data_IF_299952564700
#
_entry.id   IF_299952564700
#
_cell.length_a   1.000
_cell.length_b   1.000
_cell.length_c   1.000
_cell.angle_alpha   90.00
_cell.angle_beta   90.00
_cell.angle_gamma   90.00
#
_symmetry.space_group_name_H-M   'P 1'
#
loop_
_entity.id
_entity.type
_entity.pdbx_description
1 polymer ?
#
# COMPACT_ATOMS: atom_id res chain seq x y z
N UNK A 1 24.57 -12.27 16.45
CA UNK A 1 25.05 -13.73 16.08
C UNK A 1 24.66 -13.58 14.29
N UNK A 2 25.85 -14.04 13.70
CA UNK A 2 25.97 -13.85 12.19
C UNK A 2 24.80 -14.03 11.64
N UNK A 3 24.28 -13.30 11.04
CA UNK A 3 23.00 -13.78 9.85
C UNK A 3 23.78 -14.60 8.76
N UNK A 4 23.72 -15.39 8.58
CA UNK A 4 24.10 -16.53 7.50
C UNK A 4 23.52 -16.22 6.25
N UNK A 5 24.20 -15.42 5.25
CA UNK A 5 23.16 -15.05 4.37
C UNK A 5 23.42 -16.34 3.30
N UNK A 6 21.91 -16.93 2.78
CA UNK A 6 22.28 -17.89 1.74
C UNK A 6 22.82 -17.31 0.46
N UNK A 7 23.58 -18.22 -0.27
CA UNK A 7 24.15 -18.84 -1.33
C UNK A 7 23.62 -17.10 -2.14
N UNK A 8 22.00 -16.97 -2.27
CA UNK A 8 21.55 -16.27 -3.36
C UNK A 8 21.54 -15.01 -2.75
N UNK A 9 21.76 -14.68 -1.64
CA UNK A 9 21.51 -12.87 -0.72
C UNK A 9 23.10 -12.91 -0.94
N UNK A 10 24.37 -13.73 -0.70
CA UNK A 10 25.54 -13.35 -1.16
C UNK A 10 25.55 -12.91 -2.57
N UNK A 11 25.55 -13.81 -3.43
CA UNK A 11 25.53 -13.39 -5.38
C UNK A 11 25.13 -11.98 -5.46
N UNK A 12 23.75 -11.61 -4.54
CA UNK A 12 23.22 -10.54 -5.06
C UNK A 12 23.93 -9.56 -4.53
N UNK A 13 24.94 -9.41 -3.29
CA UNK A 13 25.17 -8.38 -2.78
C UNK A 13 27.21 -8.43 -3.70
N UNK A 14 27.73 -9.49 -3.93
CA UNK A 14 28.30 -9.67 -4.90
C UNK A 14 28.34 -8.88 -6.12
N UNK A 15 27.40 -9.30 -6.89
CA UNK A 15 27.11 -8.28 -8.09
C UNK A 15 26.32 -6.92 -7.77
N UNK A 16 25.89 -6.04 -6.74
CA UNK A 16 25.46 -5.12 -6.28
C UNK A 16 26.91 -4.01 -5.90
N UNK A 17 28.28 -4.66 -5.19
CA UNK A 17 29.05 -4.15 -4.47
C UNK A 17 30.47 -4.09 -5.71
N UNK A 18 30.39 -5.08 -6.93
CA UNK A 18 31.03 -5.09 -7.78
C UNK A 18 30.84 -4.17 -8.67
N UNK A 19 30.12 -3.26 -9.14
CA UNK A 19 29.65 -2.29 -9.71
C UNK A 19 29.36 -2.09 -11.02
N UNK A 20 29.07 -3.90 -11.53
CA UNK A 20 29.30 -4.40 -12.88
C UNK A 20 27.41 -4.48 -13.19
N UNK A 21 26.47 -3.74 -12.31
CA UNK A 21 25.24 -3.57 -13.00
C UNK A 21 25.25 -2.95 -14.16
N UNK A 22 24.88 -3.47 -15.52
CA UNK A 22 24.70 -3.67 -16.55
C UNK A 22 23.40 -3.24 -16.89
N UNK A 23 23.25 -1.80 -16.97
CA UNK A 23 21.77 -0.82 -17.23
C UNK A 23 21.18 -1.82 -18.44
N UNK A 24 19.79 -2.40 -18.02
CA UNK A 24 19.23 -2.94 -18.76
C UNK A 24 19.01 -2.08 -20.25
N UNK A 25 19.25 -2.74 -21.78
CA UNK A 25 18.81 -2.04 -22.83
C UNK A 25 17.17 -1.52 -22.45
N UNK A 26 16.95 -0.57 -22.96
CA UNK A 26 15.40 0.45 -22.79
C UNK A 26 15.28 0.54 -21.32
N UNK A 27 16.52 0.84 -20.46
CA UNK A 27 15.51 1.49 -19.57
C UNK A 27 14.62 2.81 -18.99
N UNK A 28 15.15 3.34 -20.07
CA UNK A 28 13.76 4.72 -20.19
C UNK A 28 12.34 4.09 -20.79
N UNK A 29 12.65 3.22 -21.30
CA UNK A 29 10.91 2.32 -22.39
C UNK A 29 10.38 1.89 -20.66
N UNK A 30 11.15 0.86 -19.42
CA UNK A 30 10.77 -0.09 -18.74
C UNK A 30 10.32 1.03 -17.28
N UNK A 31 11.59 2.18 -17.08
CA UNK A 31 10.72 2.94 -16.15
C UNK A 31 9.48 3.54 -16.65
N UNK A 32 9.50 3.86 -17.61
CA UNK A 32 8.04 4.68 -18.24
C UNK A 32 6.95 3.68 -18.29
N UNK A 33 7.20 2.26 -18.32
CA UNK A 33 6.07 1.09 -17.68
C UNK A 33 5.93 1.23 -16.52
N UNK A 34 6.92 0.87 -15.87
CA UNK A 34 6.73 0.99 -14.31
C UNK A 34 5.61 1.99 -13.48
N UNK A 35 6.12 3.02 -14.18
CA UNK A 35 5.31 4.32 -13.74
C UNK A 35 4.23 4.66 -14.19
N UNK A 36 3.98 3.81 -15.74
CA UNK A 36 2.78 3.71 -16.16
C UNK A 36 1.47 2.41 -14.89
N UNK A 37 2.23 1.84 -14.66
CA UNK A 37 1.56 0.57 -13.85
C UNK A 37 1.46 1.22 -12.31
N UNK A 38 1.89 1.60 -11.94
CA UNK A 38 2.05 2.48 -10.78
C UNK A 38 0.92 3.68 -10.84
N UNK A 39 1.08 4.36 -12.03
CA UNK A 39 -0.23 5.44 -11.84
C UNK A 39 -1.35 4.70 -12.31
N UNK A 40 -1.28 3.43 -12.87
CA UNK A 40 -2.58 2.88 -13.33
C UNK A 40 -3.41 2.29 -11.80
N UNK A 41 -2.78 1.51 -11.22
CA UNK A 41 -2.73 1.22 -9.94
C UNK A 41 -3.01 2.20 -8.84
N UNK A 42 -2.41 3.32 -8.64
CA UNK A 42 -2.98 4.46 -8.03
C UNK A 42 -4.60 4.66 -8.17
N UNK A 43 -5.12 4.78 -9.45
CA UNK A 43 -6.23 5.31 -9.47
C UNK A 43 -7.48 4.24 -9.51
N UNK A 44 -7.28 2.61 -9.94
CA UNK A 44 -8.20 1.62 -9.70
C UNK A 44 -8.81 2.15 -8.53
N UNK A 45 -10.10 2.52 -8.20
CA UNK A 45 -11.02 2.39 -7.39
C UNK A 45 -12.18 0.80 -7.59
N UNK A 46 -12.17 0.80 -6.48
CA UNK A 46 -13.31 -0.63 -6.42
C UNK A 46 -14.27 -0.60 -5.29
N UNK A 47 -15.36 -0.73 -5.69
CA UNK A 47 -16.65 -0.89 -4.54
C UNK A 47 -16.61 -2.48 -4.00
N UNK A 48 -16.59 -2.16 -2.49
CA UNK A 48 -17.02 -3.23 -1.71
C UNK A 48 -18.41 -2.64 -1.00
N UNK A 49 -18.93 -4.01 -1.07
CA UNK A 49 -20.17 -4.13 -0.06
C UNK A 49 -20.32 -4.38 1.29
N UNK A 50 -20.20 -3.67 2.21
CA UNK A 50 -20.02 -4.15 3.88
C UNK A 50 -21.36 -4.01 4.35
N UNK A 51 -21.74 -4.92 5.53
CA UNK A 51 -22.42 -4.83 5.78
C UNK A 51 -22.61 -4.43 7.83
N UNK A 52 -23.29 -3.45 8.24
CA UNK A 52 -22.61 -3.21 9.11
C UNK A 52 -23.98 -3.14 9.97
N UNK A 53 -23.72 -3.33 11.50
CA UNK A 53 -24.86 -3.21 12.50
C UNK A 53 -25.75 -1.50 12.83
N UNK A 54 -26.65 -1.53 12.40
CA UNK A 54 -27.49 -0.71 12.51
C UNK A 54 -26.67 0.83 13.82
N UNK A 55 -26.75 0.39 14.82
CA UNK A 55 -26.09 0.76 15.48
C UNK A 55 -24.60 1.35 15.49
N UNK A 56 -23.90 0.46 14.71
CA UNK A 56 -22.63 1.07 14.34
C UNK A 56 -22.53 1.97 13.55
N UNK A 57 -23.59 2.10 12.46
CA UNK A 57 -24.10 3.36 11.27
C UNK A 57 -24.19 4.40 11.85
N UNK A 58 -25.07 4.51 13.28
CA UNK A 58 -25.60 5.67 13.93
C UNK A 58 -24.33 6.34 14.28
N UNK A 59 -23.59 5.25 15.26
CA UNK A 59 -22.52 6.01 15.82
C UNK A 59 -20.93 6.49 14.91
N UNK A 60 -20.86 6.16 13.73
CA UNK A 60 -19.80 6.59 12.53
C UNK A 60 -20.99 7.66 11.99
N UNK A 61 -21.75 7.76 11.70
CA UNK A 61 -22.67 9.21 11.29
C UNK A 61 -22.69 10.41 12.53
N UNK A 62 -22.56 10.04 13.80
CA UNK A 62 -22.40 10.97 14.72
C UNK A 62 -20.97 11.51 14.80
N UNK A 63 -20.25 10.40 14.92
CA UNK A 63 -18.41 10.44 14.54
C UNK A 63 -18.37 11.63 13.59
N UNK A 64 -18.59 11.03 12.32
CA UNK A 64 -18.22 12.21 11.17
C UNK A 64 -18.81 13.59 10.98
N UNK A 65 -20.18 13.57 11.62
CA UNK A 65 -20.41 15.15 12.19
C UNK A 65 -19.57 15.89 12.88
N UNK A 66 -19.04 15.21 14.06
CA UNK A 66 -18.13 16.13 14.61
C UNK A 66 -16.61 16.11 13.66
N UNK A 67 -16.33 15.43 12.91
CA UNK A 67 -15.23 15.67 12.21
C UNK A 67 -15.14 16.87 10.80
N UNK A 68 -16.96 17.20 10.51
CA UNK A 68 -16.84 17.65 9.13
C UNK A 68 -17.11 17.10 8.01
N UNK A 69 -17.08 15.35 8.03
CA UNK A 69 -17.34 14.56 7.02
C UNK A 69 -18.41 13.84 6.70
N UNK A 70 -18.24 13.62 5.68
CA UNK A 70 -19.13 12.44 5.32
C UNK A 70 -19.33 10.95 6.00
N UNK A 71 -20.19 10.58 6.25
CA UNK A 71 -19.62 8.71 7.21
C UNK A 71 -19.20 7.89 6.10
N UNK A 72 -19.59 8.17 4.14
CA UNK A 72 -18.57 7.36 3.93
C UNK A 72 -17.39 7.84 4.00
N UNK A 73 -16.99 9.12 3.83
CA UNK A 73 -15.45 9.75 3.78
C UNK A 73 -14.76 8.95 5.00
N UNK A 74 -15.25 8.95 6.29
CA UNK A 74 -14.64 8.28 7.33
C UNK A 74 -14.72 7.16 7.42
N UNK A 75 -15.64 6.12 6.91
CA UNK A 75 -15.04 4.78 6.61
C UNK A 75 -14.28 4.29 5.39
N UNK A 76 -14.13 5.59 4.56
CA UNK A 76 -12.70 4.84 3.30
C UNK A 76 -11.30 5.19 4.06
N UNK A 77 -11.43 6.26 5.04
CA UNK A 77 -10.47 7.13 5.68
C UNK A 77 -9.88 5.35 6.60
N UNK A 78 -10.59 5.18 7.13
CA UNK A 78 -10.34 4.17 8.50
C UNK A 78 -9.56 3.14 7.68
N UNK A 79 -10.47 2.63 6.35
CA UNK A 79 -10.08 1.63 5.57
C UNK A 79 -8.65 1.92 5.28
N UNK A 80 -8.19 2.64 5.11
CA UNK A 80 -6.96 3.23 4.08
C UNK A 80 -5.99 3.31 5.38
N UNK A 81 -6.47 4.21 6.75
CA UNK A 81 -5.54 4.17 7.76
C UNK A 81 -4.96 2.78 8.31
N UNK A 82 -6.36 2.14 7.75
CA UNK A 82 -5.53 0.02 8.61
C UNK A 82 -5.09 -0.72 7.14
N UNK A 83 -5.08 -0.23 5.94
CA UNK A 83 -4.23 -0.56 4.95
C UNK A 83 -2.98 -0.23 4.51
N UNK A 84 -2.60 1.14 5.12
CA UNK A 84 -1.34 1.59 5.21
C UNK A 84 -0.59 1.78 6.45
N UNK A 85 -1.36 0.67 7.02
CA UNK A 85 -0.42 0.00 8.73
C UNK A 85 -0.06 1.26 9.91
N UNK A 86 -0.97 2.05 9.58
CA UNK A 86 -1.11 3.55 10.46
C UNK A 86 -2.20 2.92 11.87
N UNK A 87 -3.57 2.10 12.18
CA UNK A 87 -4.31 1.65 12.67
C UNK A 87 -3.72 -0.21 12.51
N UNK A 88 -3.55 -0.47 13.89
CA UNK A 88 -3.73 -1.93 14.40
C UNK A 88 -5.00 -2.25 14.85
N UNK A 89 -5.68 -3.48 13.90
CA UNK A 89 -6.87 -4.40 14.64
C UNK A 89 -6.27 -5.34 15.26
N UNK A 90 -6.27 -5.67 16.73
CA UNK A 90 -5.93 -7.01 17.42
C UNK A 90 -7.31 -7.56 17.34
N UNK A 91 -6.87 -8.49 16.37
CA UNK A 91 -8.40 -9.81 16.63
C UNK A 91 -7.64 -10.91 17.35
#
# INVERSE_FOLDING_TARGET
MATKLSLEEKAIIDYVESGSAASIDKLESEKQRYSQIARDQMTKTQTVNIQLLESDLESLKAQSISKGLSYQALISSLVHQYASGKIKLDI
#
